data_IF_369277994262
#
_entry.id   IF_369277994262
#
_cell.length_a   1.000
_cell.length_b   1.000
_cell.length_c   1.000
_cell.angle_alpha   90.00
_cell.angle_beta   90.00
_cell.angle_gamma   90.00
#
_symmetry.space_group_name_H-M   'P 1'
#
loop_
_entity.id
_entity.type
_entity.pdbx_description
1 polymer ?
#
# COMPACT_ATOMS: atom_id res chain seq x y z
N UNK A 1 -12.34 5.80 18.65
CA UNK A 1 -12.30 6.04 17.25
C UNK A 1 -10.82 6.70 17.19
N UNK A 2 -10.11 7.38 17.15
CA UNK A 2 -9.21 7.99 16.73
C UNK A 2 -7.78 6.96 17.10
N UNK A 3 -7.58 6.13 17.97
CA UNK A 3 -6.45 5.18 17.85
C UNK A 3 -6.36 3.85 16.61
N UNK A 4 -7.80 3.42 16.11
CA UNK A 4 -7.67 2.28 14.69
C UNK A 4 -7.07 3.64 13.58
N UNK A 5 -7.36 4.77 13.54
CA UNK A 5 -7.31 5.58 12.00
C UNK A 5 -6.10 6.17 12.23
N UNK A 6 -5.21 6.01 13.58
CA UNK A 6 -3.98 6.24 13.99
C UNK A 6 -2.54 5.25 13.85
N UNK A 7 -3.17 4.11 13.96
CA UNK A 7 -2.40 3.04 13.24
C UNK A 7 -2.71 2.88 12.31
N UNK A 8 -3.47 2.88 11.60
CA UNK A 8 -3.58 2.58 10.09
C UNK A 8 -2.75 3.34 9.41
N UNK A 9 -2.72 4.71 9.40
CA UNK A 9 -1.77 5.95 8.85
C UNK A 9 -0.45 5.29 9.62
N UNK A 10 0.28 5.56 10.71
CA UNK A 10 1.45 5.20 11.04
C UNK A 10 2.22 3.87 10.48
N UNK A 11 1.40 2.74 10.53
CA UNK A 11 1.72 1.47 9.51
C UNK A 11 1.92 1.84 8.05
N UNK A 12 1.16 2.81 7.19
CA UNK A 12 1.36 2.78 6.24
C UNK A 12 2.62 3.47 6.12
N UNK A 13 3.17 4.85 6.76
CA UNK A 13 4.33 5.14 7.05
C UNK A 13 5.63 4.25 7.40
N UNK A 14 5.52 3.07 7.93
CA UNK A 14 6.10 2.74 8.70
C UNK A 14 6.40 1.59 7.16
N UNK A 15 5.21 1.17 6.65
CA UNK A 15 5.80 0.48 5.61
C UNK A 15 6.27 1.27 4.31
N UNK A 16 6.59 2.80 4.22
CA UNK A 16 6.75 3.83 3.21
C UNK A 16 8.32 3.22 3.35
N UNK A 17 9.29 3.46 4.35
CA UNK A 17 10.19 3.38 5.04
C UNK A 17 10.71 2.06 4.62
N UNK A 18 10.33 0.73 4.86
CA UNK A 18 10.58 -0.15 4.90
C UNK A 18 10.76 -1.23 2.97
N UNK A 19 10.08 -0.06 2.59
CA UNK A 19 9.81 -0.31 1.04
C UNK A 19 10.90 0.40 0.56
N UNK A 20 11.20 0.95 0.93
CA UNK A 20 12.45 1.91 0.58
C UNK A 20 13.69 1.28 0.71
N UNK A 21 13.54 0.66 1.77
CA UNK A 21 15.30 0.09 2.39
C UNK A 21 15.34 -1.35 1.45
N UNK A 22 14.85 -2.16 0.99
CA UNK A 22 14.62 -3.00 -0.40
C UNK A 22 14.80 -2.30 -1.53
N UNK A 23 15.14 -1.68 -2.29
CA UNK A 23 15.79 -1.01 -3.33
C UNK A 23 16.25 -1.81 -4.66
N UNK A 24 15.15 -1.75 -5.50
CA UNK A 24 15.45 -3.20 -6.71
C UNK A 24 14.59 -2.59 -8.27
N UNK A 25 14.16 -1.61 -7.94
CA UNK A 25 13.77 -0.76 -8.82
C UNK A 25 13.62 0.45 -8.29
N UNK A 26 14.33 1.30 -8.50
CA UNK A 26 14.20 3.29 -7.75
C UNK A 26 13.30 3.66 -8.08
N UNK A 27 12.51 3.41 -9.11
CA UNK A 27 11.66 4.45 -9.48
C UNK A 27 10.61 3.87 -9.62
N UNK A 28 10.29 2.30 -9.09
CA UNK A 28 8.98 1.62 -8.73
C UNK A 28 8.93 1.65 -7.40
N UNK A 29 9.70 1.52 -6.87
CA UNK A 29 9.88 2.19 -5.21
C UNK A 29 9.41 3.31 -4.80
N UNK A 30 10.24 4.24 -5.43
CA UNK A 30 9.68 5.38 -5.21
C UNK A 30 8.09 6.11 -4.89
N UNK A 31 7.76 5.37 -6.62
CA UNK A 31 5.97 5.65 -6.90
C UNK A 31 5.44 5.15 -5.61
N UNK A 32 5.88 3.75 -5.00
CA UNK A 32 4.43 2.98 -4.32
C UNK A 32 5.27 3.64 -2.70
N UNK A 33 6.43 3.61 -2.32
CA UNK A 33 6.49 4.23 -1.02
C UNK A 33 5.87 5.48 -0.84
N UNK A 34 5.96 7.04 -2.32
CA UNK A 34 5.38 7.98 -2.43
C UNK A 34 4.06 8.31 -2.13
N UNK A 35 3.14 6.58 -2.60
CA UNK A 35 1.30 6.59 -2.58
C UNK A 35 1.05 6.28 -1.01
N UNK A 36 2.29 5.32 -0.25
CA UNK A 36 2.30 4.84 0.72
C UNK A 36 2.60 6.05 2.07
N UNK A 37 2.99 6.76 1.58
CA UNK A 37 3.38 8.08 2.22
C UNK A 37 1.78 8.48 2.11
N UNK A 38 1.53 9.33 0.77
CA UNK A 38 0.55 10.09 0.58
C UNK A 38 -1.15 9.55 1.38
N UNK A 39 -1.36 8.08 1.55
CA UNK A 39 -2.47 7.42 1.70
C UNK A 39 -1.87 7.72 3.41
N UNK A 40 -1.13 7.21 3.85
CA UNK A 40 -0.73 6.94 5.68
C UNK A 40 -0.97 8.53 5.87
N UNK A 41 -0.96 10.00 5.37
CA UNK A 41 -0.76 11.12 5.77
C UNK A 41 -2.54 11.30 5.38
N UNK A 42 -3.39 11.08 4.79
CA UNK A 42 -4.93 11.11 4.54
C UNK A 42 -5.54 10.58 5.31
N UNK A 43 -5.11 9.09 5.59
CA UNK A 43 -5.79 7.97 6.63
C UNK A 43 -5.65 9.38 8.47
N UNK A 44 -4.39 9.87 8.40
CA UNK A 44 -3.82 10.47 9.56
C UNK A 44 -5.09 11.36 9.61
N UNK A 45 -5.06 12.29 8.77
CA UNK A 45 -5.88 14.00 8.66
C UNK A 45 -7.58 13.02 8.38
N UNK A 46 -7.80 11.85 8.17
CA UNK A 46 -9.08 11.62 8.34
C UNK A 46 -9.80 11.90 9.20
N UNK A 47 -11.01 12.07 9.76
CA UNK A 47 -11.94 12.58 10.93
C UNK A 47 -13.22 11.67 10.79
N UNK A 48 -13.48 11.46 9.56
CA UNK A 48 -14.89 10.75 9.15
C UNK A 48 -14.33 9.02 8.16
N UNK A 49 -15.12 8.42 7.62
CA UNK A 49 -14.76 7.96 6.24
C UNK A 49 -15.32 8.41 5.55
N UNK A 50 -14.68 9.05 4.68
CA UNK A 50 -14.52 9.88 3.50
C UNK A 50 -13.74 8.97 2.46
N UNK A 51 -13.49 10.08 1.47
CA UNK A 51 -12.56 9.78 0.23
C UNK A 51 -11.00 9.61 0.60
N UNK A 52 -10.63 10.26 1.68
CA UNK A 52 -9.51 9.87 2.09
C UNK A 52 -9.54 8.44 2.57
N UNK A 53 -10.31 8.57 3.45
CA UNK A 53 -9.87 6.58 3.98
C UNK A 53 -10.45 5.55 3.11
N UNK A 54 -10.92 5.92 1.49
CA UNK A 54 -10.90 5.16 0.20
C UNK A 54 -9.69 4.89 -0.24
N UNK A 55 -8.89 5.98 -0.49
CA UNK A 55 -7.64 6.11 -1.09
C UNK A 55 -6.68 5.62 0.08
N UNK A 56 -6.80 5.98 1.45
CA UNK A 56 -5.72 5.32 2.25
C UNK A 56 -6.16 3.61 1.86
N UNK A 57 -7.14 3.18 2.00
CA UNK A 57 -7.52 1.37 1.29
C UNK A 57 -6.65 1.02 -0.27
N UNK A 58 -6.79 1.82 -0.90
CA UNK A 58 -6.37 1.78 -2.30
C UNK A 58 -4.82 1.55 -2.30
N UNK A 59 -4.11 2.72 -1.53
CA UNK A 59 -2.67 3.14 -1.15
C UNK A 59 -2.13 1.52 -0.32
N UNK A 60 -2.82 0.91 0.56
CA UNK A 60 -2.52 -0.30 1.15
C UNK A 60 -2.56 -1.57 0.11
N UNK A 61 -3.69 -1.77 -0.58
CA UNK A 61 -3.87 -2.82 -1.55
C UNK A 61 -2.58 -3.13 -2.64
N UNK A 62 -2.42 -1.57 -2.69
CA UNK A 62 -1.04 -1.27 -3.99
C UNK A 62 0.04 -2.18 -3.60
N UNK A 63 0.35 -1.41 -2.00
CA UNK A 63 1.59 -1.72 -1.26
C UNK A 63 1.44 -3.83 -0.96
N UNK A 64 0.61 -4.17 -0.87
CA UNK A 64 0.05 -5.72 -0.68
C UNK A 64 0.76 -5.93 -2.28
N UNK A 65 -0.25 -5.62 -3.53
CA UNK A 65 -0.03 -5.99 -4.79
C UNK A 65 1.63 -5.96 -5.03
N UNK A 66 2.15 -5.06 -4.68
CA UNK A 66 3.61 -4.43 -5.42
C UNK A 66 4.91 -5.78 -4.83
N UNK A 67 4.34 -6.39 -3.23
CA UNK A 67 5.16 -7.02 -2.45
C UNK A 67 5.71 -8.22 -3.49
N UNK A 68 4.36 -9.09 -3.69
CA UNK A 68 5.09 -10.35 -4.54
C UNK A 68 6.01 -10.29 -5.88
N UNK A 69 5.58 -8.82 -6.42
CA UNK A 69 5.97 -8.61 -7.85
C UNK A 69 7.48 -8.32 -7.41
N UNK A 70 7.45 -7.42 -6.23
CA UNK A 70 9.00 -6.98 -5.99
C UNK A 70 9.91 -8.19 -5.49
N UNK A 71 9.09 -9.66 -4.69
CA UNK A 71 9.58 -10.64 -4.27
C UNK A 71 9.84 -11.92 -5.92
N UNK A 72 9.28 -12.09 -6.33
CA UNK A 72 9.49 -12.12 -8.23
C UNK A 72 10.75 -11.76 -8.87
N UNK A 73 10.96 -10.47 -8.76
CA UNK A 73 11.86 -9.67 -9.30
C UNK A 73 12.94 -9.72 -8.29
N UNK A 74 13.36 -9.92 -7.48
CA UNK A 74 14.86 -10.20 -6.62
C UNK A 74 15.01 -12.06 -6.82
N UNK A 75 13.78 -12.80 -6.79
CA UNK A 75 13.91 -14.08 -6.59
C UNK A 75 14.53 -14.52 -8.05
N UNK A 76 13.52 -14.04 -9.28
CA UNK A 76 13.66 -14.59 -10.45
C UNK A 76 14.86 -14.00 -11.83
N UNK A 77 14.74 -13.06 -11.51
CA UNK A 77 15.19 -11.39 -12.10
C UNK A 77 16.76 -10.98 -11.95
N UNK A 78 17.00 -10.32 -10.48
CA UNK A 78 17.89 -9.99 -10.26
C UNK A 78 18.96 -11.52 -9.59
N UNK A 79 18.78 -12.18 -8.76
CA UNK A 79 19.67 -12.65 -8.70
C UNK A 79 20.01 -13.89 -9.67
N UNK A 80 19.29 -13.88 -11.02
CA UNK A 80 20.13 -14.75 -12.20
C UNK A 80 21.15 -13.54 -12.67
N UNK A 81 20.56 -12.13 -12.86
CA UNK A 81 21.70 -11.37 -13.44
C UNK A 81 22.67 -10.86 -12.91
N UNK A 82 22.61 -11.41 -11.41
CA UNK A 82 23.90 -11.18 -10.22
C UNK A 82 24.80 -12.33 -10.49
N UNK A 83 24.59 -13.10 -11.06
CA UNK A 83 24.95 -14.63 -10.67
C UNK A 83 24.98 -14.76 -8.79
N UNK A 84 24.04 -14.39 -8.52
CA UNK A 84 24.13 -14.54 -6.81
C UNK A 84 23.26 -15.85 -6.48
N UNK A 85 23.24 -16.25 -4.82
CA UNK A 85 22.95 -17.28 -4.46
C UNK A 85 21.27 -16.79 -4.27
N UNK A 86 20.30 -17.36 -4.98
CA UNK A 86 18.88 -16.94 -4.82
C UNK A 86 18.21 -16.88 -3.41
N UNK A 87 18.69 -17.91 -2.86
CA UNK A 87 18.44 -17.92 -1.25
C UNK A 87 18.78 -17.00 -0.04
N UNK A 88 19.85 -16.16 -0.49
CA UNK A 88 20.59 -15.25 0.44
C UNK A 88 19.65 -13.77 -0.33
N UNK A 89 19.58 -13.55 -2.05
CA UNK A 89 18.87 -12.48 -1.90
C UNK A 89 17.69 -12.79 -1.50
N UNK A 90 16.97 -13.70 -1.30
CA UNK A 90 15.52 -13.90 -1.10
C UNK A 90 15.83 -13.57 0.67
N UNK A 91 15.93 -14.08 1.32
CA UNK A 91 16.53 -13.64 2.80
C UNK A 91 16.51 -12.53 3.27
N UNK A 92 17.76 -11.89 2.43
CA UNK A 92 17.79 -10.28 2.63
C UNK A 92 16.62 -9.49 2.19
N UNK A 93 15.69 -9.99 1.33
CA UNK A 93 14.67 -9.13 0.79
C UNK A 93 13.30 -9.46 1.80
N UNK A 94 12.91 -10.19 2.33
CA UNK A 94 12.46 -11.03 3.19
C UNK A 94 12.13 -10.25 4.69
N UNK A 95 13.25 -10.47 4.83
CA UNK A 95 13.55 -9.56 6.42
C UNK A 95 12.57 -8.22 6.21
N UNK A 96 12.82 -7.35 5.19
CA UNK A 96 11.75 -6.36 4.68
C UNK A 96 10.54 -6.10 4.36
N UNK A 97 10.61 -7.31 3.52
CA UNK A 97 9.23 -7.56 2.82
C UNK A 97 8.20 -7.96 3.39
N UNK A 98 8.29 -8.82 4.67
CA UNK A 98 7.46 -9.52 5.71
C UNK A 98 7.04 -8.32 6.36
N UNK A 99 8.16 -7.79 6.86
CA UNK A 99 7.12 -6.38 7.85
C UNK A 99 6.07 -5.49 6.79
N UNK A 100 6.75 -5.29 5.73
CA UNK A 100 5.85 -4.13 4.96
C UNK A 100 4.58 -4.85 4.24
N UNK A 101 3.97 -6.00 3.83
CA UNK A 101 3.22 -7.01 4.23
C UNK A 101 2.32 -6.90 4.91
N UNK A 102 3.01 -7.30 6.23
CA UNK A 102 2.14 -7.09 7.46
C UNK A 102 1.30 -5.91 8.03
N UNK A 103 2.01 -4.76 7.45
CA UNK A 103 1.87 -3.44 8.20
C UNK A 103 1.22 -2.58 6.93
N UNK A 104 0.90 -3.15 6.05
CA UNK A 104 -0.26 -3.15 5.25
C UNK A 104 -1.68 -4.16 4.93
N UNK A 105 -1.31 -4.97 5.45
CA UNK A 105 -2.30 -5.77 5.68
C UNK A 105 -3.05 -5.47 6.85
N UNK A 106 -2.58 -5.07 8.25
CA UNK A 106 -3.14 -4.48 9.42
C UNK A 106 -3.53 -3.41 8.79
N UNK A 107 -2.72 -2.57 7.99
CA UNK A 107 -3.55 -1.48 7.65
C UNK A 107 -4.93 -1.01 7.22
N UNK A 108 -4.80 -2.19 6.51
CA UNK A 108 -6.31 -2.15 5.13
C UNK A 108 -7.00 -3.06 6.01
N UNK A 109 -6.98 -3.90 7.01
CA UNK A 109 -8.08 -4.45 7.93
C UNK A 109 -8.19 -3.81 8.90
N UNK A 110 -7.41 -2.61 9.18
CA UNK A 110 -8.04 -1.66 10.57
C UNK A 110 -8.89 -0.55 9.55
N UNK A 111 -8.71 -0.37 8.17
CA UNK A 111 -9.63 0.53 7.38
C UNK A 111 -10.67 -0.10 7.21
N UNK A 112 -10.61 -1.48 6.19
CA UNK A 112 -11.87 -2.34 6.50
C UNK A 112 -12.91 -2.48 7.85
N UNK A 113 -12.14 -2.66 8.76
CA UNK A 113 -13.00 -2.90 10.16
C UNK A 113 -14.07 -1.24 10.89
N UNK A 114 -13.22 -0.54 10.31
CA UNK A 114 -13.87 0.72 10.16
C UNK A 114 -14.82 1.09 9.31
N UNK A 115 -15.44 0.64 8.33
CA UNK A 115 -16.18 0.92 7.20
C UNK A 115 -17.09 0.04 7.23
N UNK A 116 -18.50 0.87 7.51
CA UNK A 116 -19.84 -0.08 7.98
C UNK A 116 -20.43 -0.50 6.58
N UNK A 117 -20.12 -0.27 5.56
CA UNK A 117 -20.51 -1.20 3.93
C UNK A 117 -19.32 -0.99 2.89
N UNK A 118 -18.91 -1.63 2.50
CA UNK A 118 -18.04 -1.52 1.63
C UNK A 118 -18.64 -1.19 -0.07
N UNK A 119 -19.56 -1.88 -0.37
CA UNK A 119 -19.89 -1.51 -1.71
C UNK A 119 -20.57 -0.15 -1.83
N UNK A 120 -21.34 0.41 -1.21
CA UNK A 120 -21.67 1.65 -0.77
C UNK A 120 -21.06 3.05 -1.22
N UNK A 121 -19.90 3.13 -0.33
CA UNK A 121 -18.79 4.23 -0.52
C UNK A 121 -17.97 3.99 -1.74
N UNK A 122 -17.70 2.77 -2.69
CA UNK A 122 -17.03 2.86 -3.97
C UNK A 122 -17.76 3.29 -4.78
N UNK A 123 -18.88 2.92 -4.78
CA UNK A 123 -19.96 3.19 -5.51
C UNK A 123 -20.21 4.66 -5.77
N UNK A 124 -20.57 5.41 -4.99
CA UNK A 124 -20.47 6.66 -4.52
C UNK A 124 -19.39 7.72 -4.87
N UNK A 125 -18.46 7.07 -4.09
CA UNK A 125 -17.43 8.30 -4.15
C UNK A 125 -16.27 8.23 -5.45
N UNK A 126 -16.39 7.26 -6.08
CA UNK A 126 -15.45 6.79 -6.76
C UNK A 126 -16.27 6.65 -8.23
N UNK A 127 -17.24 6.17 -8.11
CA UNK A 127 -18.09 5.36 -9.80
C UNK A 127 -19.22 6.93 -10.21
N UNK A 128 -19.74 7.09 -9.03
CA UNK A 128 -20.28 8.63 -9.43
C UNK A 128 -19.30 9.78 -9.77
N UNK A 129 -18.63 10.11 -9.52
CA UNK A 129 -17.67 11.48 -10.09
C UNK A 129 -17.41 11.27 -11.57
N UNK A 130 -16.82 9.71 -11.81
CA UNK A 130 -16.26 9.09 -13.19
C UNK A 130 -17.88 9.47 -13.86
N UNK A 131 -18.82 8.64 -13.45
CA UNK A 131 -19.71 8.87 -14.68
C UNK A 131 -20.40 10.19 -14.42
N UNK A 132 -20.27 11.26 -14.11
CA UNK A 132 -20.61 12.67 -13.72
C UNK A 132 -19.45 13.35 -14.70
N UNK A 133 -18.60 13.18 -14.71
CA UNK A 133 -17.64 13.63 -16.04
C UNK A 133 -17.59 13.02 -17.12
N UNK A 134 -17.89 11.92 -17.82
CA UNK A 134 -18.09 11.27 -18.34
C UNK A 134 -19.64 11.50 -19.23
N UNK A 135 -20.67 12.28 -18.60
CA UNK A 135 -21.76 12.43 -19.01
C UNK A 135 -21.66 14.03 -19.10
N UNK A 136 -20.96 14.62 -19.15
CA UNK A 136 -20.67 16.11 -19.10
C UNK A 136 -19.27 16.48 -20.06
N UNK A 137 -18.57 15.45 -20.64
CA UNK A 137 -18.12 15.59 -22.17
C UNK A 137 -19.12 15.13 -23.54
#
# INVERSE_FOLDING_TARGET
MKRKTVFAGVSLLASSILNMLVRIGVFLDFVVSGLLVVGGVCVLAMKEWDSKGVFGLVCGLAGLAYTPIKLTTLYFILASILHLNRFWLLGLGLVFLIPTLGLCLASTLLLLSYRKSFFSSIRVEVLDPIEKRFWFL
#
